data_IF_813541723440
#
_entry.id   IF_813541723440
#
_cell.length_a   1.000
_cell.length_b   1.000
_cell.length_c   1.000
_cell.angle_alpha   90.00
_cell.angle_beta   90.00
_cell.angle_gamma   90.00
#
_symmetry.space_group_name_H-M   'P 1'
#
loop_
_entity.id
_entity.type
_entity.pdbx_description
1 polymer ?
#
# COMPACT_ATOMS: atom_id res chain seq x y z
N UNK A 1 43.55 -2.45 45.02
CA UNK A 1 42.31 -2.40 45.34
C UNK A 1 41.58 -2.97 44.19
N UNK A 2 41.02 -3.73 43.77
CA UNK A 2 40.61 -3.82 42.47
C UNK A 2 38.94 -3.55 42.57
N UNK A 3 38.58 -2.64 41.65
CA UNK A 3 37.60 -2.00 41.49
C UNK A 3 36.35 -3.15 41.41
N UNK A 4 35.64 -3.48 41.25
CA UNK A 4 34.29 -4.23 41.40
C UNK A 4 33.64 -3.20 40.06
N UNK A 5 33.74 -3.87 38.57
CA UNK A 5 32.45 -3.53 37.64
C UNK A 5 31.36 -3.95 37.59
N UNK A 6 30.35 -2.93 37.81
CA UNK A 6 28.88 -3.69 38.31
C UNK A 6 28.88 -3.77 36.26
N UNK A 7 28.42 -5.13 35.86
CA UNK A 7 27.99 -5.33 35.00
C UNK A 7 26.89 -5.83 34.56
N UNK A 8 26.36 -4.08 34.07
CA UNK A 8 24.92 -4.29 33.77
C UNK A 8 24.66 -4.73 32.68
N UNK A 9 23.93 -5.67 32.80
CA UNK A 9 23.64 -5.69 31.36
C UNK A 9 22.96 -4.79 30.14
N UNK A 10 23.51 -4.62 29.32
CA UNK A 10 22.88 -3.62 28.01
C UNK A 10 22.08 -4.14 27.82
N UNK A 11 20.62 -4.14 28.33
CA UNK A 11 19.21 -4.71 27.55
C UNK A 11 19.01 -3.68 26.05
N UNK A 12 19.17 -4.89 25.06
CA UNK A 12 19.23 -3.81 23.62
C UNK A 12 17.64 -3.66 23.81
N UNK A 13 17.65 -2.85 23.46
CA UNK A 13 15.52 -2.39 23.07
C UNK A 13 15.85 -2.99 21.88
N UNK A 14 14.77 -4.45 21.91
CA UNK A 14 14.39 -4.89 20.67
C UNK A 14 13.72 -4.10 19.65
N UNK A 15 14.25 -4.43 18.50
CA UNK A 15 13.67 -3.93 16.93
C UNK A 15 11.68 -3.59 17.69
N UNK A 16 11.23 -2.38 16.89
CA UNK A 16 9.91 -2.66 17.05
C UNK A 16 9.08 -3.53 16.25
N UNK A 17 9.62 -3.75 15.52
CA UNK A 17 9.02 -5.02 14.65
C UNK A 17 9.15 -6.44 14.69
N UNK A 18 9.86 -6.76 16.17
CA UNK A 18 10.25 -8.12 16.98
C UNK A 18 9.53 -7.86 17.82
N UNK A 19 9.17 -6.69 18.46
CA UNK A 19 8.05 -6.81 19.65
C UNK A 19 6.55 -7.79 18.77
N UNK A 20 6.78 -8.53 19.61
CA UNK A 20 5.07 -9.21 19.63
C UNK A 20 4.31 -7.81 20.11
N UNK A 21 3.72 -6.53 19.50
CA UNK A 21 2.44 -6.00 20.29
C UNK A 21 1.66 -6.19 19.31
N UNK A 22 1.04 -7.43 19.97
CA UNK A 22 -0.79 -7.98 20.72
C UNK A 22 -1.46 -6.75 20.63
N UNK A 23 -0.96 -5.63 19.84
CA UNK A 23 -1.86 -4.63 20.16
C UNK A 23 -3.44 -4.95 19.63
N UNK A 24 -5.01 -5.00 20.46
CA UNK A 24 -6.18 -5.44 19.85
C UNK A 24 -6.30 -4.52 18.66
N UNK A 25 -5.98 -3.04 18.99
CA UNK A 25 -6.21 -2.18 17.67
C UNK A 25 -5.16 -1.36 16.81
N UNK A 26 -5.39 -1.37 15.63
CA UNK A 26 -4.65 -1.20 14.87
C UNK A 26 -4.93 0.28 14.41
N UNK A 27 -3.78 1.38 14.01
CA UNK A 27 -3.60 2.67 13.46
C UNK A 27 -4.28 2.92 12.23
N UNK A 28 -4.50 4.04 11.92
CA UNK A 28 -5.87 4.49 10.42
C UNK A 28 -4.23 3.75 9.07
N UNK A 29 -3.32 4.16 9.51
CA UNK A 29 -1.75 3.87 8.79
C UNK A 29 -1.72 2.16 8.47
N UNK A 30 -1.82 1.37 9.54
CA UNK A 30 -1.42 -0.40 9.73
C UNK A 30 -3.14 -0.79 8.73
N UNK A 31 -3.94 -0.27 9.22
CA UNK A 31 -5.36 -0.54 8.62
C UNK A 31 -5.39 -0.23 6.87
N UNK A 32 -4.83 0.70 6.52
CA UNK A 32 -4.67 1.21 4.79
C UNK A 32 -3.65 -0.26 4.65
N UNK A 33 -2.63 0.05 5.09
CA UNK A 33 -1.72 -1.04 4.53
C UNK A 33 -2.19 -2.67 4.55
N UNK A 34 -2.97 -3.22 5.41
CA UNK A 34 -3.43 -4.39 5.44
C UNK A 34 -4.16 -4.32 4.47
N UNK A 35 -5.12 -3.11 4.42
CA UNK A 35 -6.33 -3.18 2.57
C UNK A 35 -5.12 -3.21 1.59
N UNK A 36 -4.18 -2.42 1.79
CA UNK A 36 -3.21 -2.51 0.31
C UNK A 36 -2.84 -4.13 -0.07
N UNK A 37 -2.45 -4.60 1.05
CA UNK A 37 -1.92 -5.97 1.21
C UNK A 37 -3.19 -7.08 0.74
N UNK A 38 -4.24 -7.07 1.15
CA UNK A 38 -5.44 -7.99 0.56
C UNK A 38 -5.70 -7.51 -0.93
N UNK A 39 -5.50 -6.20 -1.29
CA UNK A 39 -5.76 -5.81 -3.16
C UNK A 39 -4.75 -5.95 -3.94
N UNK A 40 -3.16 -6.28 -3.33
CA UNK A 40 -2.48 -6.42 -3.95
C UNK A 40 -2.45 -8.23 -3.83
N UNK A 41 -2.53 -8.74 -3.06
CA UNK A 41 -2.67 -10.68 -3.28
C UNK A 41 -3.60 -10.77 -3.86
N UNK A 42 -5.18 -10.13 -4.05
CA UNK A 42 -6.41 -10.21 -4.24
C UNK A 42 -6.24 -11.01 -6.01
N UNK A 43 -6.74 -12.18 -6.19
CA UNK A 43 -7.04 -12.60 -7.74
C UNK A 43 -7.95 -12.57 -8.06
N UNK A 44 -7.88 -11.68 -9.13
CA UNK A 44 -9.14 -10.49 -9.98
C UNK A 44 -9.66 -11.96 -10.84
N UNK A 45 -9.41 -13.25 -11.32
CA UNK A 45 -10.16 -14.46 -11.78
C UNK A 45 -11.21 -14.89 -11.02
N UNK A 46 -10.82 -15.09 -9.49
CA UNK A 46 -11.64 -15.88 -8.86
C UNK A 46 -12.21 -14.69 -7.71
N UNK A 47 -13.10 -14.17 -8.55
CA UNK A 47 -14.12 -13.14 -7.69
C UNK A 47 -15.72 -13.04 -8.33
N UNK A 48 -16.33 -14.37 -8.18
CA UNK A 48 -17.68 -14.19 -8.37
C UNK A 48 -18.49 -13.91 -7.31
N UNK A 49 -18.44 -13.36 -5.98
CA UNK A 49 -18.89 -13.05 -5.29
C UNK A 49 -18.00 -12.42 -3.78
N UNK A 50 -19.08 -12.45 -2.66
CA UNK A 50 -17.97 -11.94 -1.82
C UNK A 50 -18.00 -12.97 -1.08
N UNK A 51 -18.60 -14.04 -1.04
CA UNK A 51 -17.84 -15.38 0.01
C UNK A 51 -16.41 -15.68 -0.87
N UNK A 52 -16.31 -15.54 -1.95
CA UNK A 52 -14.97 -15.82 -3.12
C UNK A 52 -13.68 -15.19 -2.70
N UNK A 53 -14.51 -13.40 -2.49
CA UNK A 53 -13.23 -12.62 -1.40
C UNK A 53 -13.32 -13.23 -0.06
N UNK A 54 -14.35 -13.50 0.48
CA UNK A 54 -13.89 -13.38 2.00
C UNK A 54 -12.88 -14.20 2.37
N UNK A 55 -12.81 -15.53 1.65
CA UNK A 55 -12.38 -17.10 1.80
C UNK A 55 -10.15 -16.64 1.00
N UNK A 56 -10.27 -15.68 0.37
CA UNK A 56 -9.05 -15.19 -0.27
C UNK A 56 -8.74 -14.73 0.95
N UNK A 57 -9.47 -13.38 1.46
CA UNK A 57 -8.51 -13.10 2.85
C UNK A 57 -8.03 -13.39 3.65
N UNK A 58 -9.35 -14.83 3.94
CA UNK A 58 -9.05 -15.83 5.29
C UNK A 58 -7.76 -16.67 4.86
N UNK A 59 -7.60 -16.92 3.35
CA UNK A 59 -6.17 -17.79 3.15
C UNK A 59 -4.94 -16.86 3.10
N UNK A 60 -5.22 -15.47 3.12
CA UNK A 60 -4.42 -14.79 3.66
C UNK A 60 -3.39 -14.45 5.14
N UNK A 61 -4.53 -14.78 5.70
CA UNK A 61 -4.12 -15.24 7.33
C UNK A 61 -3.71 -16.47 7.13
N UNK A 62 -3.95 -17.68 6.92
CA UNK A 62 -3.25 -19.11 7.07
C UNK A 62 -2.41 -18.83 6.25
N UNK A 63 -1.92 -18.48 5.34
CA UNK A 63 -0.86 -17.77 4.83
C UNK A 63 0.44 -17.04 5.48
N UNK A 64 0.17 -16.50 6.36
CA UNK A 64 0.50 -15.67 7.66
C UNK A 64 0.85 -14.16 6.94
N UNK A 65 0.33 -14.05 5.89
CA UNK A 65 0.49 -12.17 5.09
C UNK A 65 -0.60 -11.78 5.88
N UNK A 66 -1.64 -11.62 6.47
CA UNK A 66 -2.31 -10.94 7.15
C UNK A 66 -2.45 -11.89 8.97
N UNK A 67 -1.99 -11.07 9.33
CA UNK A 67 -2.53 -11.24 11.25
C UNK A 67 -3.93 -11.16 11.34
N UNK A 68 -4.53 -12.22 12.17
CA UNK A 68 -6.25 -11.74 12.78
C UNK A 68 -7.03 -10.65 13.19
N UNK A 69 -5.82 -9.66 13.85
CA UNK A 69 -6.21 -8.32 14.02
C UNK A 69 -6.40 -7.64 12.83
N UNK A 70 -5.30 -7.74 11.92
CA UNK A 70 -5.68 -7.04 10.61
C UNK A 70 -6.60 -7.58 9.75
N UNK A 71 -6.81 -8.81 9.51
CA UNK A 71 -8.48 -9.57 8.74
C UNK A 71 -9.38 -8.62 9.55
N UNK A 72 -9.44 -8.59 10.94
CA UNK A 72 -11.30 -8.19 11.57
C UNK A 72 -11.10 -6.74 10.96
N UNK A 73 -10.20 -6.03 10.64
CA UNK A 73 -10.50 -4.60 10.28
C UNK A 73 -10.38 -4.37 8.57
N UNK A 74 -10.69 -5.44 7.88
CA UNK A 74 -10.79 -5.68 6.49
C UNK A 74 -12.15 -5.76 6.39
N UNK A 75 -12.64 -4.42 5.37
CA UNK A 75 -14.64 -4.66 5.17
C UNK A 75 -14.33 -5.13 3.70
N UNK A 76 -14.68 -6.36 3.68
CA UNK A 76 -14.83 -7.26 2.23
C UNK A 76 -15.73 -6.66 1.35
N UNK A 77 -16.48 -6.42 2.08
CA UNK A 77 -17.73 -5.31 0.93
C UNK A 77 -17.58 -4.35 0.26
N UNK A 78 -16.36 -3.08 0.73
CA UNK A 78 -15.50 -2.35 0.21
C UNK A 78 -14.96 -2.92 -1.39
N UNK A 79 -13.90 -4.08 -1.19
CA UNK A 79 -13.54 -4.86 -2.04
C UNK A 79 -14.75 -5.43 -3.37
N UNK A 80 -15.68 -5.93 -2.69
CA UNK A 80 -16.78 -6.20 -3.60
C UNK A 80 -16.99 -5.10 -4.18
N UNK A 81 -17.41 -3.85 -3.68
CA UNK A 81 -18.00 -2.94 -4.68
C UNK A 81 -17.01 -2.39 -5.75
N UNK A 82 -15.69 -2.53 -5.13
CA UNK A 82 -14.81 -2.07 -6.12
C UNK A 82 -14.91 -2.94 -7.65
N UNK A 83 -14.55 -4.13 -7.18
CA UNK A 83 -14.24 -5.26 -8.34
C UNK A 83 -15.34 -5.61 -9.33
N UNK A 84 -16.62 -5.18 -8.28
CA UNK A 84 -18.10 -4.63 -8.88
C UNK A 84 -18.13 -3.83 -10.09
N UNK A 85 -17.58 -2.63 -9.53
CA UNK A 85 -17.57 -1.14 -10.59
C UNK A 85 -17.16 -1.31 -11.94
N UNK A 86 -17.69 -0.02 -12.09
CA UNK A 86 -17.17 -0.50 -13.81
C UNK A 86 -15.38 -0.47 -13.86
N UNK A 87 -14.47 0.40 -12.98
CA UNK A 87 -13.58 0.63 -13.11
C UNK A 87 -12.50 -0.70 -12.42
N UNK A 88 -13.27 -1.50 -11.64
CA UNK A 88 -13.00 -2.98 -11.57
C UNK A 88 -13.11 -4.05 -12.20
N UNK A 89 -14.19 -3.70 -13.27
CA UNK A 89 -14.46 -4.77 -14.40
C UNK A 89 -13.03 -4.30 -15.54
N UNK A 90 -13.39 -3.21 -15.80
CA UNK A 90 -11.95 -3.08 -16.85
C UNK A 90 -10.70 -3.22 -16.43
N UNK A 91 -10.03 -2.93 -15.37
CA UNK A 91 -8.73 -4.18 -13.97
C UNK A 91 -9.28 -5.49 -14.41
N UNK A 92 -10.20 -6.18 -14.30
CA UNK A 92 -10.15 -7.43 -14.58
C UNK A 92 -10.07 -7.97 -16.02
N UNK A 93 -10.45 -7.34 -17.02
CA UNK A 93 -10.27 -7.07 -18.65
C UNK A 93 -9.29 -7.02 -19.13
N UNK A 94 -8.40 -6.35 -18.21
CA UNK A 94 -6.75 -5.97 -18.57
C UNK A 94 -5.87 -7.03 -19.34
N UNK A 95 -5.54 -6.38 -20.64
CA UNK A 95 -4.69 -7.60 -21.46
C UNK A 95 -3.15 -7.87 -20.01
N UNK A 96 -2.95 -6.81 -19.26
CA UNK A 96 -1.81 -7.26 -18.08
C UNK A 96 -2.29 -6.15 -17.22
N UNK A 97 -1.99 -6.41 -15.90
CA UNK A 97 -1.95 -5.86 -14.63
C UNK A 97 -0.70 -5.97 -13.61
N UNK A 98 -0.18 -4.62 -13.86
CA UNK A 98 0.64 -4.58 -12.81
C UNK A 98 0.76 -4.17 -11.75
N UNK A 99 0.86 -4.55 -10.41
CA UNK A 99 0.53 -4.34 -8.75
C UNK A 99 1.81 -3.73 -8.26
N UNK A 100 2.05 -2.95 -6.96
CA UNK A 100 3.30 -2.56 -6.37
C UNK A 100 4.59 -2.05 -7.01
N UNK A 101 4.41 -1.51 -8.37
CA UNK A 101 5.45 -1.33 -9.42
C UNK A 101 6.42 -0.33 -8.92
N UNK A 102 7.53 -0.49 -8.68
CA UNK A 102 8.44 0.45 -8.09
C UNK A 102 9.17 1.40 -9.25
N UNK A 103 8.97 2.49 -9.43
CA UNK A 103 9.86 3.69 -10.15
C UNK A 103 11.14 4.37 -9.62
N UNK A 104 11.42 4.71 -10.44
CA UNK A 104 12.95 5.62 -10.58
C UNK A 104 12.75 6.63 -11.05
N UNK A 105 12.87 7.77 -11.22
CA UNK A 105 13.20 8.94 -11.95
C UNK A 105 13.90 9.93 -11.50
N UNK A 106 15.32 10.42 -12.56
CA UNK A 106 15.74 11.45 -11.94
C UNK A 106 14.82 13.05 -12.66
N UNK A 107 15.19 13.65 -11.97
CA UNK A 107 14.41 14.92 -12.26
C UNK A 107 15.52 16.03 -11.80
N UNK A 108 15.18 17.13 -12.91
CA UNK A 108 16.13 18.36 -12.81
C UNK A 108 15.90 19.19 -11.02
N UNK A 109 16.94 19.11 -10.69
CA UNK A 109 17.00 20.05 -9.17
C UNK A 109 15.92 21.30 -9.58
N UNK A 110 17.05 22.08 -10.34
CA UNK A 110 16.26 23.64 -10.32
C UNK A 110 14.75 23.67 -10.79
N UNK A 111 14.15 22.60 -11.02
CA UNK A 111 12.62 22.74 -11.34
C UNK A 111 11.58 22.58 -9.85
N UNK A 112 12.30 22.09 -8.86
CA UNK A 112 11.59 21.82 -7.60
C UNK A 112 12.62 22.74 -6.38
N UNK A 113 13.67 22.96 -6.35
CA UNK A 113 14.85 23.24 -5.49
C UNK A 113 14.97 24.81 -6.10
N UNK A 114 14.95 25.77 -5.17
CA UNK A 114 14.79 27.36 -6.11
C UNK A 114 16.46 27.30 -5.32
N UNK A 115 17.13 26.75 -4.62
CA UNK A 115 18.18 27.08 -4.06
C UNK A 115 19.38 26.19 -5.01
N UNK A 116 18.96 25.54 -6.07
CA UNK A 116 19.71 24.49 -6.71
C UNK A 116 20.39 25.84 -7.96
N UNK A 117 21.55 25.59 -8.35
CA UNK A 117 22.21 26.67 -8.91
C UNK A 117 23.01 26.21 -10.20
N UNK A 118 22.82 24.73 -10.48
CA UNK A 118 23.31 24.12 -11.45
C UNK A 118 22.68 23.40 -12.22
N UNK A 119 22.25 23.19 -13.55
CA UNK A 119 21.39 22.66 -14.61
C UNK A 119 21.77 21.36 -14.58
N UNK A 120 22.77 20.89 -14.34
CA UNK A 120 23.16 19.44 -14.71
C UNK A 120 22.74 18.50 -13.35
N UNK A 121 22.53 19.08 -11.92
CA UNK A 121 22.28 18.67 -10.94
C UNK A 121 20.71 17.87 -10.86
N UNK A 122 20.47 17.00 -10.29
CA UNK A 122 19.78 15.85 -10.74
C UNK A 122 18.95 15.39 -9.28
N UNK A 123 17.74 15.15 -8.90
CA UNK A 123 17.07 14.79 -8.12
C UNK A 123 16.53 13.20 -8.13
N UNK A 124 16.69 12.25 -7.56
CA UNK A 124 15.98 11.17 -7.68
C UNK A 124 15.11 10.65 -6.75
N UNK A 125 14.02 10.64 -7.57
CA UNK A 125 12.42 10.83 -6.94
C UNK A 125 12.46 8.91 -6.96
N UNK A 126 11.59 8.14 -6.06
CA UNK A 126 11.44 7.36 -5.98
C UNK A 126 9.83 6.98 -5.63
N UNK A 127 9.21 5.71 -6.22
CA UNK A 127 7.77 5.73 -5.71
C UNK A 127 7.19 3.86 -5.75
N UNK A 128 6.60 3.61 -5.26
CA UNK A 128 5.68 2.86 -6.07
C UNK A 128 4.01 2.96 -6.43
N UNK A 129 3.93 2.41 -7.41
CA UNK A 129 2.70 2.70 -7.77
C UNK A 129 1.80 1.26 -7.75
N UNK A 130 0.72 1.87 -6.65
CA UNK A 130 0.00 0.52 -6.57
C UNK A 130 -0.52 -0.48 -7.39
N UNK A 131 -1.27 -0.08 -8.50
CA UNK A 131 -1.39 -0.51 -9.54
C UNK A 131 -1.29 0.41 -11.32
N UNK A 132 -0.95 -0.21 -12.22
CA UNK A 132 -1.02 0.09 -13.59
C UNK A 132 -1.89 -1.08 -14.20
N UNK A 133 -2.25 -0.72 -15.06
CA UNK A 133 -3.02 -1.60 -16.22
C UNK A 133 -3.24 -1.05 -17.52
N UNK A 134 -3.01 -2.07 -18.52
CA UNK A 134 -3.02 -2.35 -19.83
C UNK A 134 -4.42 -2.69 -19.96
N UNK A 135 -4.91 -1.71 -20.95
CA UNK A 135 -6.74 -2.07 -21.53
C UNK A 135 -6.30 -2.58 -23.42
N UNK A 136 -7.07 -3.61 -23.40
CA UNK A 136 -6.72 -4.49 -24.59
C UNK A 136 -6.38 -3.46 -26.20
N UNK A 137 -7.08 -1.92 -25.95
CA UNK A 137 -6.58 -0.86 -26.72
C UNK A 137 -5.10 -0.47 -26.62
N UNK A 138 -4.58 -0.69 -26.15
CA UNK A 138 -3.17 -0.07 -25.57
C UNK A 138 -2.93 1.19 -24.53
N UNK A 139 -4.13 1.26 -24.07
CA UNK A 139 -4.53 2.17 -23.19
C UNK A 139 -3.95 2.54 -21.53
N UNK A 140 -3.15 2.81 -20.76
CA UNK A 140 -2.63 2.90 -19.44
C UNK A 140 -3.42 3.36 -18.89
N UNK A 141 -3.86 2.47 -17.62
CA UNK A 141 -4.62 3.38 -16.50
C UNK A 141 -3.73 2.85 -15.24
N UNK A 142 -3.54 4.67 -14.44
CA UNK A 142 -3.00 4.49 -13.21
C UNK A 142 -3.85 4.32 -11.94
N UNK A 143 -3.64 3.87 -11.14
CA UNK A 143 -5.07 3.51 -10.27
C UNK A 143 -4.10 3.41 -8.78
N UNK A 144 -4.59 4.28 -7.57
CA UNK A 144 -3.88 4.07 -6.34
C UNK A 144 -4.98 4.07 -5.19
N UNK A 145 -5.20 3.06 -4.84
CA UNK A 145 -6.16 2.72 -3.79
C UNK A 145 -5.88 3.58 -2.67
N UNK A 146 -6.97 4.18 -2.14
CA UNK A 146 -6.73 5.16 -1.22
C UNK A 146 -8.13 4.68 -0.02
N UNK A 147 -7.87 4.63 1.34
CA UNK A 147 -8.64 4.13 2.58
C UNK A 147 -9.02 5.15 3.52
N UNK A 148 -9.27 6.17 3.04
CA UNK A 148 -9.60 7.92 3.71
C UNK A 148 -10.98 7.50 4.18
N UNK A 149 -11.42 8.06 4.67
CA UNK A 149 -12.96 8.29 5.76
C UNK A 149 -13.63 9.43 5.27
N UNK A 150 -14.37 9.60 4.40
CA UNK A 150 -15.70 10.88 4.28
C UNK A 150 -15.26 12.06 3.55
N UNK A 151 -14.00 11.59 2.60
CA UNK A 151 -13.60 12.90 1.98
C UNK A 151 -14.72 12.90 0.08
N UNK A 152 -14.15 14.24 0.03
CA UNK A 152 -15.40 14.60 -1.06
C UNK A 152 -14.45 14.26 -2.19
N UNK A 153 -14.84 14.24 -3.47
CA UNK A 153 -14.21 13.63 -4.77
C UNK A 153 -13.48 15.21 -4.90
N UNK A 154 -13.48 16.59 -4.59
CA UNK A 154 -12.88 17.69 -5.08
C UNK A 154 -11.48 17.66 -4.02
N UNK A 155 -12.22 17.23 -2.91
CA UNK A 155 -11.20 17.07 -1.40
C UNK A 155 -9.64 15.96 -1.92
N UNK A 156 -10.33 15.02 -2.29
CA UNK A 156 -9.15 14.07 -2.38
C UNK A 156 -8.87 14.05 -3.70
N UNK A 157 -8.88 15.06 -5.05
CA UNK A 157 -8.26 15.74 -6.28
C UNK A 157 -6.97 16.29 -5.82
N UNK A 158 -7.96 18.08 -4.58
CA UNK A 158 -6.74 18.44 -4.25
C UNK A 158 -6.04 18.15 -3.45
N UNK A 159 -5.94 16.74 -2.50
CA UNK A 159 -5.05 15.94 -1.64
C UNK A 159 -3.77 15.04 -2.84
N UNK A 160 -4.32 14.59 -3.61
CA UNK A 160 -3.61 13.99 -4.37
C UNK A 160 -2.77 14.12 -5.96
N UNK A 161 -3.31 15.49 -5.99
CA UNK A 161 -2.94 16.31 -7.23
C UNK A 161 -0.90 16.22 -7.80
N UNK A 162 -0.62 16.20 -6.52
CA UNK A 162 1.07 16.69 -6.69
C UNK A 162 1.41 14.89 -6.70
N UNK A 163 0.68 13.86 -6.51
CA UNK A 163 1.32 12.34 -6.46
C UNK A 163 0.62 11.08 -7.74
N UNK A 164 -0.67 11.99 -8.40
CA UNK A 164 -1.12 11.56 -9.46
C UNK A 164 -1.14 12.33 -10.44
#
# INVERSE_FOLDING_TARGET
AVGDSVDTPLEWEVPRFLRSSEREYLTPMERGTAMHTVMQQLDLSDIANIAAIEQQVNTLVEKGILTKTERSVINVDHIWTFVSSKLGQRMRAAKAVYRELPFGRLLPALAYYKEATDEDDQIFLQGIIDVLFEEENGNYILLDYKTDRKISAAAARARYQFQV
#
